data_IF_833397195408
#
_entry.id   IF_833397195408
#
_cell.length_a   1.000
_cell.length_b   1.000
_cell.length_c   1.000
_cell.angle_alpha   90.00
_cell.angle_beta   90.00
_cell.angle_gamma   90.00
#
_symmetry.space_group_name_H-M   'P 1'
#
loop_
_entity.id
_entity.type
_entity.pdbx_description
1 polymer ?
#
# COMPACT_ATOMS: atom_id res chain seq x y z
N UNK A 1 68.95 -24.95 -41.10
CA UNK A 1 69.25 -26.15 -40.56
C UNK A 1 67.58 -26.28 -39.96
N UNK A 2 66.49 -26.73 -40.53
CA UNK A 2 65.23 -27.31 -40.57
C UNK A 2 64.87 -28.19 -39.20
N UNK A 3 63.98 -27.44 -38.11
CA UNK A 3 62.78 -27.92 -38.14
C UNK A 3 61.69 -27.70 -37.12
N UNK A 4 60.36 -27.57 -37.37
CA UNK A 4 59.43 -27.07 -36.23
C UNK A 4 58.96 -29.03 -36.59
N UNK A 5 57.80 -28.92 -35.90
CA UNK A 5 56.55 -28.43 -35.76
C UNK A 5 55.57 -28.61 -34.56
N UNK A 6 54.34 -27.91 -34.47
CA UNK A 6 53.77 -28.61 -33.45
C UNK A 6 53.12 -28.49 -32.18
N UNK A 7 52.10 -28.00 -31.30
CA UNK A 7 50.83 -28.35 -31.54
C UNK A 7 49.89 -28.13 -30.14
N UNK A 8 48.86 -27.47 -30.24
CA UNK A 8 47.27 -27.44 -30.48
C UNK A 8 46.21 -28.07 -29.45
N UNK A 9 45.34 -27.44 -28.72
CA UNK A 9 44.28 -27.61 -28.58
C UNK A 9 44.09 -28.78 -27.34
N UNK A 10 42.92 -28.38 -26.57
CA UNK A 10 41.55 -28.98 -26.15
C UNK A 10 41.76 -30.44 -24.97
N UNK A 11 40.46 -29.46 -23.72
CA UNK A 11 39.71 -30.57 -23.27
C UNK A 11 39.29 -30.51 -22.07
N UNK A 12 38.63 -30.06 -20.45
CA UNK A 12 37.37 -30.65 -19.69
C UNK A 12 38.08 -31.24 -18.98
N UNK A 13 37.91 -31.49 -17.62
CA UNK A 13 36.72 -31.71 -16.76
C UNK A 13 37.05 -31.75 -15.14
N UNK A 14 36.19 -30.41 -14.80
CA UNK A 14 35.74 -30.93 -13.42
C UNK A 14 34.54 -29.90 -13.42
N UNK A 15 33.39 -29.97 -12.93
CA UNK A 15 32.34 -29.45 -12.63
C UNK A 15 32.03 -29.75 -11.32
N UNK A 16 32.18 -28.21 -10.83
CA UNK A 16 31.11 -28.24 -9.41
C UNK A 16 30.59 -26.77 -10.05
N UNK A 17 29.09 -27.19 -10.26
CA UNK A 17 27.75 -26.60 -10.40
C UNK A 17 27.71 -26.26 -8.85
N UNK A 18 28.21 -24.49 -8.97
CA UNK A 18 27.46 -24.03 -7.47
C UNK A 18 26.71 -22.73 -8.18
N UNK A 19 25.46 -23.25 -7.68
CA UNK A 19 23.99 -22.81 -8.34
C UNK A 19 24.40 -21.00 -8.42
N UNK A 20 23.91 -21.24 -9.54
CA UNK A 20 23.27 -19.47 -9.56
C UNK A 20 21.70 -19.71 -8.69
N UNK A 21 21.46 -19.59 -7.44
CA UNK A 21 20.26 -19.27 -7.03
C UNK A 21 20.44 -17.63 -7.52
N UNK A 22 18.63 -17.69 -7.98
CA UNK A 22 19.09 -16.94 -9.34
C UNK A 22 18.10 -15.70 -7.86
N UNK A 23 18.99 -14.85 -7.73
CA UNK A 23 18.89 -13.48 -6.86
C UNK A 23 17.36 -12.80 -7.85
N UNK A 24 16.40 -13.68 -7.31
CA UNK A 24 14.94 -13.07 -7.49
C UNK A 24 15.10 -11.25 -7.26
N UNK A 25 15.12 -10.70 -8.13
CA UNK A 25 15.42 -8.94 -7.34
C UNK A 25 13.94 -9.07 -6.79
N UNK A 26 13.65 -8.14 -5.44
CA UNK A 26 12.47 -8.16 -4.81
C UNK A 26 12.29 -7.08 -5.57
N UNK A 27 10.92 -7.25 -5.77
CA UNK A 27 9.92 -6.16 -6.75
C UNK A 27 9.47 -5.40 -5.14
N UNK A 28 9.60 -4.15 -5.67
CA UNK A 28 9.29 -3.14 -4.38
C UNK A 28 7.82 -2.06 -4.94
N UNK A 29 7.23 -1.95 -3.99
CA UNK A 29 6.03 -0.91 -4.17
C UNK A 29 6.27 0.04 -3.27
N UNK A 30 5.58 1.13 -3.39
CA UNK A 30 5.95 2.59 -2.88
C UNK A 30 4.69 2.99 -2.53
N UNK A 31 3.58 2.31 -1.26
CA UNK A 31 2.51 2.92 -0.80
C UNK A 31 2.59 3.90 0.15
N UNK A 32 1.55 4.47 0.10
CA UNK A 32 0.99 5.53 0.78
C UNK A 32 1.36 5.65 2.07
N UNK A 33 1.59 4.26 3.31
CA UNK A 33 1.87 4.18 4.41
C UNK A 33 3.60 3.68 3.78
N UNK A 34 4.27 3.76 3.23
CA UNK A 34 5.19 3.64 2.86
C UNK A 34 6.27 2.40 1.55
N UNK A 35 7.41 2.33 1.62
CA UNK A 35 8.11 1.35 0.82
C UNK A 35 7.69 -0.21 1.14
N UNK A 36 7.37 -0.89 0.46
CA UNK A 36 6.62 -2.50 0.59
C UNK A 36 7.41 -3.37 0.09
N UNK A 37 7.30 -4.78 0.15
CA UNK A 37 7.80 -5.80 -0.99
C UNK A 37 6.46 -5.86 -1.52
N UNK A 38 6.58 -6.16 -3.22
CA UNK A 38 5.16 -6.55 -3.92
C UNK A 38 4.40 -7.86 -3.21
N UNK A 39 4.83 -8.47 -2.68
CA UNK A 39 4.44 -10.08 -2.35
C UNK A 39 3.70 -9.13 -1.35
N UNK A 40 3.57 -8.65 -0.28
CA UNK A 40 3.19 -8.02 0.86
C UNK A 40 1.39 -6.94 0.18
N UNK A 41 1.97 -6.73 -1.00
CA UNK A 41 0.65 -5.68 -1.20
C UNK A 41 -0.26 -6.24 -2.15
N UNK A 42 -1.13 -6.64 -1.91
CA UNK A 42 -2.59 -6.95 -2.25
C UNK A 42 -4.13 -6.34 -2.21
N UNK A 43 -4.51 -6.30 -3.74
CA UNK A 43 -5.61 -6.15 -4.80
C UNK A 43 -6.92 -6.77 -3.99
N UNK A 44 -7.62 -5.87 -3.39
CA UNK A 44 -9.06 -6.48 -2.85
C UNK A 44 -10.56 -6.18 -3.73
N UNK A 45 -11.34 -7.39 -4.24
CA UNK A 45 -11.95 -7.64 -5.04
C UNK A 45 -12.94 -6.49 -4.33
N UNK A 46 -14.12 -6.02 -5.52
CA UNK A 46 -15.08 -5.32 -5.33
C UNK A 46 -16.16 -6.26 -4.06
N UNK A 47 -16.56 -4.98 -3.38
CA UNK A 47 -17.65 -5.77 -2.12
C UNK A 47 -16.84 -6.21 -1.53
N UNK A 48 -16.23 -6.73 -1.05
CA UNK A 48 -14.94 -7.61 -0.22
C UNK A 48 -14.19 -6.54 1.31
N UNK A 49 -14.46 -7.32 2.05
CA UNK A 49 -13.84 -6.24 3.37
C UNK A 49 -12.26 -6.73 3.39
N UNK A 50 -11.47 -6.23 4.30
CA UNK A 50 -10.45 -6.16 4.75
C UNK A 50 -10.53 -6.38 6.13
N UNK A 51 -10.48 -7.98 6.72
CA UNK A 51 -10.73 -8.24 7.61
C UNK A 51 -9.31 -9.08 8.64
N UNK A 52 -9.07 -7.89 9.61
CA UNK A 52 -7.65 -8.09 10.60
C UNK A 52 -8.56 -8.80 11.98
N UNK A 53 -8.68 -10.16 12.53
CA UNK A 53 -8.43 -10.76 13.18
C UNK A 53 -7.77 -11.60 13.62
N UNK A 54 -7.26 -12.41 15.13
CA UNK A 54 -6.68 -13.21 15.34
C UNK A 54 -5.42 -13.67 14.85
N UNK A 55 -4.40 -12.32 14.53
CA UNK A 55 -3.02 -11.69 14.04
C UNK A 55 -3.10 -12.29 12.32
N UNK A 56 -4.50 -12.24 11.63
CA UNK A 56 -4.54 -12.60 10.22
C UNK A 56 -4.62 -11.87 9.29
N UNK A 57 -4.47 -11.31 8.62
CA UNK A 57 -5.62 -10.41 7.67
C UNK A 57 -5.99 -11.51 6.95
N UNK A 58 -7.26 -11.40 6.50
CA UNK A 58 -7.84 -11.69 5.42
C UNK A 58 -9.11 -10.81 4.83
N UNK A 59 -9.02 -11.16 3.56
CA UNK A 59 -10.50 -10.61 2.43
C UNK A 59 -11.40 -11.67 2.76
N UNK A 60 -12.60 -11.01 3.40
CA UNK A 60 -13.82 -11.60 3.19
C UNK A 60 -14.83 -10.41 2.77
N UNK A 61 -16.32 -11.70 2.27
CA UNK A 61 -17.13 -11.01 2.01
C UNK A 61 -17.87 -10.18 3.34
N UNK A 62 -19.21 -9.48 2.74
CA UNK A 62 -19.96 -8.80 3.99
C UNK A 62 -20.64 -9.90 5.03
N UNK A 63 -20.89 -10.66 4.92
CA UNK A 63 -21.16 -11.99 5.67
C UNK A 63 -20.23 -12.62 6.05
N UNK A 64 -18.82 -12.56 6.11
CA UNK A 64 -17.95 -12.77 7.10
C UNK A 64 -17.26 -14.55 6.19
N UNK A 65 -17.71 -14.53 5.16
CA UNK A 65 -17.41 -15.73 4.41
C UNK A 65 -15.73 -15.26 4.08
N UNK A 66 -14.86 -16.03 3.94
CA UNK A 66 -13.68 -16.06 3.53
C UNK A 66 -13.38 -15.90 1.83
N UNK A 67 -12.64 -15.38 1.56
CA UNK A 67 -12.28 -14.95 0.12
C UNK A 67 -10.90 -15.70 0.10
N UNK A 68 -10.11 -14.49 0.47
CA UNK A 68 -8.72 -14.78 0.57
C UNK A 68 -7.91 -15.22 2.16
N UNK A 69 -7.07 -16.16 2.40
CA UNK A 69 -6.12 -15.68 3.60
C UNK A 69 -5.23 -14.70 2.74
N UNK A 70 -4.93 -13.66 3.77
CA UNK A 70 -3.48 -12.82 3.21
C UNK A 70 -2.16 -12.92 3.84
N UNK A 71 -2.57 -13.41 4.98
CA UNK A 71 -1.25 -14.32 5.70
C UNK A 71 -1.16 -13.49 7.10
N UNK A 72 -0.38 -13.65 8.13
CA UNK A 72 -0.25 -13.22 9.45
C UNK A 72 0.03 -11.52 9.35
N UNK A 73 -0.35 -10.87 10.29
CA UNK A 73 -0.33 -9.61 10.82
C UNK A 73 0.79 -9.66 12.46
N UNK A 74 1.95 -8.76 11.80
CA UNK A 74 2.60 -8.45 12.71
C UNK A 74 1.95 -8.22 13.93
N UNK A 75 2.53 -8.22 15.26
CA UNK A 75 1.85 -7.66 16.57
C UNK A 75 2.36 -6.37 16.37
N UNK A 76 1.22 -5.19 16.77
CA UNK A 76 1.81 -3.98 16.90
C UNK A 76 1.58 -3.69 18.65
N UNK A 77 2.37 -2.99 19.21
CA UNK A 77 2.68 -2.34 20.59
C UNK A 77 1.10 -1.08 20.63
N UNK A 78 -0.02 -1.51 21.60
CA UNK A 78 -1.08 -0.84 22.05
C UNK A 78 -0.57 1.03 21.83
N UNK A 79 -1.30 1.79 21.82
CA UNK A 79 -0.69 3.16 22.06
C UNK A 79 0.03 4.00 21.19
N UNK A 80 1.18 3.13 20.35
CA UNK A 80 2.48 4.21 19.49
C UNK A 80 1.73 4.26 18.38
N UNK A 81 1.69 5.40 17.93
CA UNK A 81 1.05 5.93 16.50
C UNK A 81 1.65 4.89 15.66
N UNK A 82 1.14 4.56 14.41
CA UNK A 82 1.03 4.06 13.52
C UNK A 82 1.83 4.97 12.31
N UNK A 83 3.16 5.62 12.93
CA UNK A 83 3.78 6.61 11.83
C UNK A 83 4.98 5.88 11.27
N UNK A 84 4.99 6.74 9.61
CA UNK A 84 6.34 6.21 9.13
C UNK A 84 7.39 6.58 9.55
N UNK A 85 8.41 5.42 9.32
CA UNK A 85 9.54 6.04 10.29
C UNK A 85 10.47 6.90 9.97
N UNK A 86 10.13 7.81 9.00
CA UNK A 86 10.31 8.90 8.64
C UNK A 86 9.83 10.55 9.35
N UNK A 87 8.95 9.95 9.86
CA UNK A 87 8.05 11.04 10.80
C UNK A 87 8.29 11.18 12.24
N UNK A 88 9.13 9.98 12.39
CA UNK A 88 9.71 10.12 14.00
C UNK A 88 11.26 10.52 14.39
N UNK A 89 11.48 11.00 12.86
CA UNK A 89 12.82 11.61 12.81
C UNK A 89 12.96 12.89 13.40
N UNK A 90 14.18 13.57 14.19
CA UNK A 90 14.00 14.82 14.26
C UNK A 90 13.52 16.10 13.15
N UNK A 91 12.96 17.01 13.83
CA UNK A 91 12.31 17.95 13.08
C UNK A 91 13.29 18.56 11.53
N UNK A 92 14.98 18.41 12.26
CA UNK A 92 16.29 18.92 11.09
C UNK A 92 16.44 17.99 10.18
N UNK A 93 16.04 16.89 10.23
CA UNK A 93 16.54 16.02 9.06
C UNK A 93 14.80 15.74 7.98
N UNK A 94 15.09 16.42 6.89
CA UNK A 94 14.34 16.37 5.75
C UNK A 94 13.97 14.87 5.43
N UNK A 95 12.73 14.44 5.29
CA UNK A 95 12.36 13.31 5.09
C UNK A 95 12.94 12.35 3.94
N UNK A 96 13.34 11.19 3.44
CA UNK A 96 13.87 11.22 1.80
C UNK A 96 12.52 10.91 0.85
N UNK A 97 12.04 11.28 -0.09
CA UNK A 97 11.11 11.04 -1.27
C UNK A 97 10.71 9.33 -1.23
N UNK A 98 9.65 9.11 -0.64
CA UNK A 98 9.53 7.48 -1.00
C UNK A 98 9.59 6.86 0.51
N UNK A 99 10.25 7.49 1.43
CA UNK A 99 10.20 6.91 2.64
C UNK A 99 8.71 6.68 3.76
N UNK A 100 7.87 7.55 3.14
CA UNK A 100 6.55 8.01 4.20
C UNK A 100 6.00 9.39 3.85
N UNK A 101 5.40 10.19 4.56
CA UNK A 101 4.44 11.10 5.10
C UNK A 101 5.07 12.34 4.81
N UNK A 102 5.70 13.41 3.94
CA UNK A 102 6.20 14.76 3.59
C UNK A 102 5.93 15.38 4.42
N UNK A 103 4.59 15.96 4.42
CA UNK A 103 3.73 16.66 5.20
C UNK A 103 2.57 16.08 5.50
N UNK A 104 2.00 16.40 7.06
CA UNK A 104 0.66 15.97 7.37
C UNK A 104 0.58 16.85 8.76
N UNK A 105 -1.22 16.79 8.83
CA UNK A 105 -1.84 17.09 10.17
C UNK A 105 -2.73 15.87 10.83
N UNK A 106 -2.43 16.21 12.06
CA UNK A 106 -3.02 15.09 12.71
C UNK A 106 -4.03 15.78 13.80
N UNK A 107 -5.43 14.95 13.92
CA UNK A 107 -6.44 15.06 14.93
C UNK A 107 -6.32 13.78 15.95
N UNK A 108 -6.87 14.08 16.93
CA UNK A 108 -7.23 12.69 18.21
C UNK A 108 -8.58 13.11 18.60
N UNK A 109 -9.52 12.16 18.12
CA UNK A 109 -10.98 12.50 19.14
C UNK A 109 -10.95 12.00 20.34
N UNK A 110 -11.81 12.82 21.49
CA UNK A 110 -12.10 12.24 22.47
C UNK A 110 -12.90 11.14 22.87
N UNK A 111 -13.77 11.26 21.56
CA UNK A 111 -15.02 9.98 21.63
C UNK A 111 -14.93 9.43 20.36
N UNK A 112 -15.49 7.79 20.05
CA UNK A 112 -15.62 6.78 19.19
C UNK A 112 -16.39 7.92 17.85
N UNK A 113 -14.90 8.02 16.62
CA UNK A 113 -15.62 8.00 15.53
C UNK A 113 -16.21 7.21 14.79
N UNK A 114 -17.74 7.81 14.11
CA UNK A 114 -18.45 7.01 13.19
C UNK A 114 -18.26 7.42 11.76
N UNK A 115 -17.89 8.97 11.70
CA UNK A 115 -17.92 8.21 9.91
C UNK A 115 -16.43 9.59 10.47
N UNK A 116 -15.95 9.94 8.80
CA UNK A 116 -14.68 10.74 8.48
C UNK A 116 -14.75 11.45 7.38
N UNK A 117 -15.51 12.31 6.49
CA UNK A 117 -15.65 12.72 5.17
C UNK A 117 -14.91 14.09 4.87
N UNK A 118 -14.20 13.95 3.62
CA UNK A 118 -13.58 15.14 3.03
C UNK A 118 -13.61 15.45 1.73
N UNK A 119 -13.83 16.76 1.43
CA UNK A 119 -13.77 17.18 -0.22
C UNK A 119 -12.78 17.84 -0.70
N UNK A 120 -11.88 17.80 -1.83
CA UNK A 120 -10.95 17.85 -2.66
C UNK A 120 -11.04 18.26 -3.73
N UNK A 121 -10.28 19.23 -4.60
CA UNK A 121 -10.56 18.72 -5.87
C UNK A 121 -8.92 18.50 -6.50
N UNK A 122 -9.30 17.76 -7.61
CA UNK A 122 -8.13 17.03 -7.82
C UNK A 122 -7.02 18.28 -8.46
N UNK A 123 -5.93 18.49 -8.13
CA UNK A 123 -5.10 19.22 -8.66
C UNK A 123 -4.56 19.29 -9.61
N UNK A 124 -4.22 20.24 -10.40
CA UNK A 124 -3.21 20.21 -11.91
C UNK A 124 -2.38 18.96 -11.81
N UNK A 125 -1.95 18.66 -12.41
CA UNK A 125 -0.58 17.73 -12.97
C UNK A 125 0.76 18.20 -12.43
N UNK A 126 1.99 17.89 -11.60
CA UNK A 126 3.23 18.72 -11.20
C UNK A 126 3.48 18.78 -12.87
N UNK A 127 4.34 20.29 -12.76
CA UNK A 127 4.79 21.02 -13.53
C UNK A 127 5.93 20.44 -14.33
N UNK A 128 6.63 19.78 -13.88
CA UNK A 128 7.37 18.41 -13.92
C UNK A 128 7.48 17.35 -14.12
N UNK A 129 7.71 16.32 -15.12
CA UNK A 129 7.70 14.76 -15.30
C UNK A 129 8.79 13.81 -15.18
N UNK A 130 9.65 13.87 -13.78
CA UNK A 130 10.39 12.92 -13.75
C UNK A 130 10.40 11.78 -12.94
N UNK A 131 9.48 11.34 -13.15
CA UNK A 131 8.84 9.75 -12.34
C UNK A 131 8.27 9.76 -11.19
N UNK A 132 7.94 11.31 -10.26
CA UNK A 132 7.37 11.57 -9.61
C UNK A 132 6.33 10.75 -8.87
N UNK A 133 6.34 10.34 -7.32
CA UNK A 133 5.34 9.42 -6.85
C UNK A 133 4.13 10.37 -6.06
N UNK A 134 3.14 11.08 -6.14
CA UNK A 134 2.27 11.77 -4.76
C UNK A 134 1.59 11.03 -4.48
N UNK A 135 1.09 11.18 -3.33
CA UNK A 135 0.02 10.41 -2.47
C UNK A 135 -0.56 12.16 -1.45
N UNK A 136 -1.81 11.76 -1.76
CA UNK A 136 -2.88 12.62 -1.30
C UNK A 136 -4.06 12.33 -0.87
N UNK A 137 -3.69 12.43 0.90
CA UNK A 137 -4.67 11.48 1.09
C UNK A 137 -5.27 12.14 2.87
N UNK A 138 -6.70 11.82 3.23
CA UNK A 138 -6.73 11.63 4.73
C UNK A 138 -6.65 10.40 5.22
N UNK A 139 -6.34 10.23 6.34
CA UNK A 139 -6.04 9.16 7.65
C UNK A 139 -7.53 8.88 8.49
N UNK A 140 -7.41 7.60 8.64
CA UNK A 140 -8.31 6.98 9.70
C UNK A 140 -7.37 5.72 10.36
N UNK A 141 -6.39 6.05 11.67
CA UNK A 141 -5.76 4.78 11.92
C UNK A 141 -5.64 5.29 13.44
N UNK A 142 -5.43 3.95 14.01
CA UNK A 142 -5.15 3.20 15.03
C UNK A 142 -4.03 2.89 15.72
N UNK A 143 -3.17 1.95 16.53
CA UNK A 143 -2.22 1.67 17.07
C UNK A 143 -1.88 0.47 15.67
N UNK A 144 -2.29 0.16 15.03
CA UNK A 144 -1.81 -1.22 14.02
C UNK A 144 -2.13 -0.58 12.68
N UNK A 145 -3.15 0.28 12.22
CA UNK A 145 -3.44 -0.12 10.96
C UNK A 145 -3.68 1.90 10.48
N UNK A 146 -3.90 1.88 9.24
CA UNK A 146 -4.09 3.20 9.15
C UNK A 146 -5.40 2.99 7.63
N UNK A 147 -6.12 2.92 7.66
CA UNK A 147 -7.27 3.51 6.41
C UNK A 147 -7.02 4.65 5.41
N UNK A 148 -6.83 5.20 4.12
CA UNK A 148 -6.21 6.08 3.27
C UNK A 148 -7.68 5.96 2.38
N UNK A 149 -8.46 6.83 1.88
CA UNK A 149 -8.86 7.11 0.65
C UNK A 149 -7.83 8.05 -0.19
N UNK A 150 -7.58 7.50 -1.36
CA UNK A 150 -6.13 8.26 -1.88
C UNK A 150 -6.23 8.64 -3.29
N UNK A 151 -5.58 9.51 -3.54
CA UNK A 151 -5.67 10.45 -4.61
C UNK A 151 -4.09 10.26 -4.97
N UNK A 152 -3.14 9.58 -5.87
CA UNK A 152 -2.13 8.99 -6.29
C UNK A 152 -1.84 9.92 -7.93
N UNK A 153 -0.54 10.43 -7.80
CA UNK A 153 -0.07 10.68 -9.14
C UNK A 153 1.38 9.74 -9.15
N UNK A 154 1.59 9.04 -10.68
CA UNK A 154 3.06 8.72 -10.65
C UNK A 154 2.56 7.24 -9.99
N UNK A 155 3.53 6.35 -11.00
CA UNK A 155 3.37 5.16 -10.85
C UNK A 155 4.46 4.58 -10.03
N UNK A 156 3.65 3.67 -9.10
CA UNK A 156 4.02 2.92 -7.55
C UNK A 156 4.53 1.77 -7.82
N UNK A 157 4.31 1.27 -8.49
CA UNK A 157 5.14 -0.13 -8.80
C UNK A 157 4.04 -1.38 -9.25
N UNK A 158 3.14 -1.58 -9.24
CA UNK A 158 2.06 -1.89 -9.50
C UNK A 158 1.15 -0.93 -10.32
N UNK A 159 0.90 0.63 -10.01
CA UNK A 159 -0.36 1.13 -11.15
C UNK A 159 -0.01 2.42 -11.38
N UNK A 160 -0.82 3.07 -11.90
CA UNK A 160 -0.46 4.75 -12.04
C UNK A 160 0.35 4.78 -13.37
N UNK A 161 1.11 6.12 -12.97
CA UNK A 161 1.61 7.14 -14.57
C UNK A 161 1.36 8.29 -14.47
N UNK A 162 1.85 9.34 -15.51
CA UNK A 162 1.52 10.70 -15.91
C UNK A 162 -0.08 11.06 -16.00
N UNK A 163 -0.59 10.38 -14.76
CA UNK A 163 -2.36 10.96 -14.65
C UNK A 163 -2.25 10.91 -12.90
N UNK A 164 -4.02 11.33 -12.53
CA UNK A 164 -4.16 11.22 -11.78
C UNK A 164 -5.42 9.67 -11.53
N UNK A 165 -4.89 9.12 -10.20
CA UNK A 165 -5.96 8.20 -10.04
C UNK A 165 -6.21 7.67 -8.82
N UNK A 166 -7.24 7.38 -8.21
CA UNK A 166 -7.87 6.86 -7.39
C UNK A 166 -7.81 5.36 -6.55
N UNK A 167 -7.48 5.27 -5.11
CA UNK A 167 -7.80 4.32 -4.55
C UNK A 167 -8.07 3.94 -3.06
N UNK A 168 -8.41 3.35 -2.70
CA UNK A 168 -8.72 2.74 -0.97
C UNK A 168 -7.59 1.98 -1.10
N UNK A 169 -6.90 2.42 0.37
CA UNK A 169 -6.12 1.69 1.28
C UNK A 169 -6.33 1.38 2.52
N UNK A 170 -5.76 0.09 3.15
CA UNK A 170 -5.22 -0.38 4.42
C UNK A 170 -4.23 -0.46 3.87
N UNK A 171 -3.16 0.07 5.24
CA UNK A 171 -2.14 -0.26 5.77
C UNK A 171 -1.74 -0.85 6.99
N UNK A 172 -1.15 -1.95 7.04
CA UNK A 172 -0.65 -2.54 8.35
C UNK A 172 0.70 -1.65 8.70
N UNK A 173 1.43 -1.65 9.61
CA UNK A 173 2.57 -1.02 10.16
C UNK A 173 3.40 -0.18 8.98
N UNK A 174 4.94 -0.17 9.26
CA UNK A 174 5.59 0.03 8.11
C UNK A 174 5.54 -0.98 7.11
N UNK A 175 5.70 -2.12 7.99
CA UNK A 175 6.38 -3.56 7.45
C UNK A 175 5.64 -4.75 7.19
N UNK A 176 4.05 -4.27 7.67
CA UNK A 176 3.05 -5.23 7.38
C UNK A 176 2.65 -5.41 5.94
N UNK A 177 1.62 -6.42 5.69
CA UNK A 177 0.48 -6.06 4.48
C UNK A 177 0.25 -4.99 4.44
N UNK A 178 -0.23 -4.43 3.11
CA UNK A 178 -1.16 -3.24 2.29
C UNK A 178 -2.15 -4.40 1.64
N UNK A 179 -3.57 -3.44 1.49
CA UNK A 179 -4.65 -3.93 1.19
C UNK A 179 -5.03 -2.50 -0.01
N UNK A 180 -5.47 -2.53 -1.00
CA UNK A 180 -5.88 -1.77 -1.88
C UNK A 180 -7.12 -2.03 -2.82
N UNK A 181 -7.62 -0.59 -2.94
CA UNK A 181 -9.16 -1.42 -4.31
C UNK A 181 -8.81 -1.23 -5.54
N UNK A 182 -9.15 -1.68 -6.52
CA UNK A 182 -8.71 -1.53 -8.20
C UNK A 182 -8.78 0.14 -8.31
N UNK A 183 -7.75 0.80 -8.69
CA UNK A 183 -7.46 2.06 -9.38
C UNK A 183 -8.14 2.91 -10.10
N UNK A 184 -9.11 3.77 -9.95
CA UNK A 184 -9.80 4.69 -11.27
C UNK A 184 -9.31 5.74 -11.01
N UNK A 185 -8.84 5.87 -12.73
CA UNK A 185 -8.35 7.61 -13.26
C UNK A 185 -9.56 8.55 -12.95
N UNK A 186 -8.71 9.29 -12.39
CA UNK A 186 -9.83 10.78 -12.54
C UNK A 186 -9.02 11.93 -13.24
N UNK A 187 -10.05 13.08 -13.22
CA UNK A 187 -9.39 14.12 -14.10
C UNK A 187 -9.08 15.29 -12.93
N UNK A 188 -8.31 16.39 -13.56
CA UNK A 188 -8.11 17.15 -13.29
C UNK A 188 -9.27 18.32 -13.11
N UNK A 189 -9.35 18.97 -11.45
CA UNK A 189 -10.86 19.33 -11.47
C UNK A 189 -12.07 18.45 -10.87
N UNK A 190 -12.01 17.40 -10.88
CA UNK A 190 -12.85 16.38 -10.62
C UNK A 190 -12.64 16.55 -8.80
N UNK A 191 -14.09 16.66 -8.38
CA UNK A 191 -14.32 17.27 -6.69
C UNK A 191 -14.45 15.80 -6.22
N UNK A 192 -13.36 15.38 -5.55
CA UNK A 192 -13.35 13.66 -4.72
C UNK A 192 -13.95 14.12 -3.45
N UNK A 193 -14.63 13.16 -3.45
CA UNK A 193 -15.09 13.22 -1.44
C UNK A 193 -14.88 11.61 -1.05
N UNK A 194 -13.92 11.86 0.37
CA UNK A 194 -13.09 10.85 0.79
C UNK A 194 -13.98 10.33 1.89
N UNK A 195 -14.41 8.87 1.90
CA UNK A 195 -15.50 8.66 3.05
C UNK A 195 -15.33 7.58 3.77
N UNK A 196 -14.92 7.69 4.79
CA UNK A 196 -14.84 6.61 5.91
C UNK A 196 -15.69 6.57 6.82
N UNK A 197 -16.51 4.91 7.17
CA UNK A 197 -17.74 4.80 7.55
C UNK A 197 -17.48 3.84 8.57
N UNK A 198 -18.10 4.08 10.11
CA UNK A 198 -17.79 2.61 10.32
C UNK A 198 -19.41 1.97 10.60
N UNK A 199 -19.44 0.86 9.72
CA UNK A 199 -20.74 0.05 9.73
C UNK A 199 -20.40 -0.51 11.21
N UNK A 200 -21.33 -0.20 11.84
CA UNK A 200 -21.54 -1.37 13.32
C UNK A 200 -22.70 -2.01 12.52
N UNK A 201 -22.74 -3.17 12.42
CA UNK A 201 -23.76 -4.37 12.06
C UNK A 201 -24.78 -3.91 12.43
N UNK A 202 -25.41 -4.02 11.64
CA UNK A 202 -26.90 -4.51 11.63
C UNK A 202 -27.23 -5.62 12.24
N UNK A 203 -27.68 -6.10 13.32
CA UNK A 203 -27.75 -7.41 14.00
C UNK A 203 -27.71 -8.30 13.17
N UNK A 204 -25.97 -9.29 13.07
CA UNK A 204 -26.13 -10.42 12.15
C UNK A 204 -24.74 -10.44 11.26
N UNK A 205 -24.07 -9.71 11.77
CA UNK A 205 -22.59 -9.36 11.31
C UNK A 205 -21.09 -10.47 11.90
N UNK A 206 -21.17 -11.22 11.65
CA UNK A 206 -20.24 -11.86 12.66
C UNK A 206 -18.49 -11.26 12.43
N UNK A 207 -18.31 -10.40 12.44
CA UNK A 207 -17.17 -9.53 12.04
C UNK A 207 -16.70 -8.28 12.73
N UNK A 208 -18.26 -7.88 13.58
CA UNK A 208 -18.33 -6.64 14.51
C UNK A 208 -18.27 -5.15 13.80
N UNK A 209 -17.91 -4.63 14.47
CA UNK A 209 -17.48 -3.04 13.84
C UNK A 209 -16.44 -3.62 12.57
N UNK A 210 -17.30 -2.91 11.44
CA UNK A 210 -16.37 -2.85 10.18
C UNK A 210 -15.76 -1.33 10.05
N UNK A 211 -14.75 -0.82 9.36
CA UNK A 211 -15.07 0.56 8.78
C UNK A 211 -14.88 0.30 7.00
N UNK A 212 -15.70 1.26 6.55
CA UNK A 212 -15.86 1.14 4.99
C UNK A 212 -14.71 2.77 4.78
N UNK A 213 -13.90 2.41 3.01
CA UNK A 213 -13.03 3.43 2.78
C UNK A 213 -13.52 3.85 1.51
N UNK A 214 -13.93 4.95 1.27
CA UNK A 214 -13.79 4.71 -0.34
C UNK A 214 -14.03 5.95 -0.89
N UNK A 215 -14.33 6.38 -2.05
CA UNK A 215 -14.82 7.98 -2.65
C UNK A 215 -15.94 7.45 -3.38
N UNK A 216 -16.84 8.79 -2.78
CA UNK A 216 -18.47 8.68 -3.36
C UNK A 216 -18.75 9.13 -4.54
N UNK A 217 -19.60 8.31 -5.47
CA UNK A 217 -19.86 8.22 -6.58
C UNK A 217 -19.09 7.86 -7.57
N UNK A 218 -17.56 7.31 -7.20
CA UNK A 218 -16.68 6.71 -7.87
C UNK A 218 -16.38 5.05 -8.05
N UNK A 219 -16.57 4.37 -8.83
CA UNK A 219 -16.63 2.74 -8.95
C UNK A 219 -15.54 1.98 -7.92
N UNK A 220 -15.28 1.25 -7.88
CA UNK A 220 -14.32 0.55 -7.09
C UNK A 220 -14.25 0.35 -5.83
N UNK A 221 -15.45 0.18 -4.93
CA UNK A 221 -15.98 0.08 -3.46
C UNK A 221 -15.29 -1.19 -3.09
N UNK A 222 -14.07 -0.88 -1.81
CA UNK A 222 -13.65 -2.24 -0.54
C UNK A 222 -14.23 -1.65 0.60
N UNK A 223 -14.75 -2.43 1.35
CA UNK A 223 -14.84 -1.92 2.87
C UNK A 223 -13.58 -2.13 3.80
#
# INVERSE_FOLDING_TARGET
MSTGPGTGTRLNHLLDNDGSEGVMSKKFVITPGGRRAADVVHQVAPDSVVHVADGRMRHVTRAGEMLRDVGPVPPHEPGVPLMPANVMQPPEQLPDFGTGWITFANFQSGTPLKSFLTTWVVPGAPQTQNGQLLYLFNGLQNSSMILQPVLQWGDNGIFGGDHWCVASWYADGQDGAASYTAPVTVQVGDTLVGRMTRVTGTSGLPLGAVWTCEFVGIAGRAS
#
